data_IF_626766654906
#
_entry.id   IF_626766654906
#
_cell.length_a   1.000
_cell.length_b   1.000
_cell.length_c   1.000
_cell.angle_alpha   90.00
_cell.angle_beta   90.00
_cell.angle_gamma   90.00
#
_symmetry.space_group_name_H-M   'P 1'
#
loop_
_entity.id
_entity.type
_entity.pdbx_description
1 polymer ?
#
# COMPACT_ATOMS: atom_id res chain seq x y z
N UNK A 1 -14.25 14.34 0.36
CA UNK A 1 -14.81 13.34 1.05
C UNK A 1 -16.40 13.88 1.93
N UNK A 2 -16.07 14.81 2.45
CA UNK A 2 -17.15 14.90 2.92
C UNK A 2 -18.28 15.59 2.01
N UNK A 3 -18.04 16.57 0.56
CA UNK A 3 -18.64 16.73 -0.21
C UNK A 3 -19.08 15.53 -1.01
N UNK A 4 -19.05 14.18 -1.01
CA UNK A 4 -18.93 13.08 -1.39
C UNK A 4 -20.31 12.10 -0.34
N UNK A 5 -20.57 12.58 0.74
CA UNK A 5 -21.56 11.96 1.71
C UNK A 5 -20.95 11.36 2.34
N UNK A 6 -19.55 11.10 2.89
CA UNK A 6 -18.71 10.35 3.78
C UNK A 6 -18.72 10.62 5.09
N UNK A 7 -19.28 10.11 5.81
CA UNK A 7 -18.93 10.12 7.47
C UNK A 7 -17.62 9.75 7.32
N UNK A 8 -16.39 11.09 7.99
CA UNK A 8 -15.55 10.58 8.35
C UNK A 8 -14.58 10.51 9.50
N UNK A 9 -13.87 9.71 9.70
CA UNK A 9 -12.98 9.52 10.86
C UNK A 9 -11.85 9.52 10.79
N UNK A 10 -10.75 10.70 11.31
CA UNK A 10 -9.51 10.55 10.63
C UNK A 10 -8.96 10.20 11.61
N UNK A 11 -7.95 9.42 11.46
CA UNK A 11 -7.26 8.82 12.32
C UNK A 11 -5.45 9.38 11.84
N UNK A 12 -4.30 9.62 13.12
CA UNK A 12 -3.32 10.07 13.13
C UNK A 12 -2.20 9.06 13.45
N UNK A 13 -1.31 9.01 12.74
CA UNK A 13 0.06 7.77 13.29
C UNK A 13 1.17 8.75 13.33
N UNK A 14 2.25 8.68 14.29
CA UNK A 14 3.37 9.27 14.46
C UNK A 14 4.03 8.24 14.72
N UNK A 15 5.52 7.98 13.88
CA UNK A 15 6.20 7.38 13.55
C UNK A 15 7.23 7.13 15.14
N UNK A 16 7.51 8.31 15.61
CA UNK A 16 7.97 8.50 16.90
C UNK A 16 7.21 7.37 17.99
N UNK A 17 5.74 7.66 18.06
CA UNK A 17 5.26 7.15 18.93
C UNK A 17 5.41 4.95 18.61
N UNK A 18 5.37 4.94 17.13
CA UNK A 18 5.45 3.47 16.74
C UNK A 18 7.20 3.21 17.59
N UNK A 19 8.06 3.99 17.22
CA UNK A 19 9.41 3.65 17.65
C UNK A 19 9.32 3.61 19.32
N UNK A 20 9.01 4.52 20.11
CA UNK A 20 8.64 4.30 21.26
C UNK A 20 7.60 2.89 21.86
N UNK A 21 6.39 2.67 21.07
CA UNK A 21 6.10 1.69 21.84
C UNK A 21 6.87 0.18 21.58
N UNK A 22 7.33 0.13 20.21
CA UNK A 22 8.27 -0.87 20.13
C UNK A 22 9.90 -0.97 21.35
N UNK A 23 9.97 0.53 21.40
CA UNK A 23 11.26 0.40 22.15
C UNK A 23 11.03 0.10 23.84
N UNK A 24 9.76 1.11 24.53
CA UNK A 24 9.37 0.99 25.98
C UNK A 24 8.45 -0.42 26.27
N UNK A 25 7.93 -0.43 24.97
CA UNK A 25 5.87 -1.74 25.84
C UNK A 25 6.71 -3.01 26.28
N UNK A 26 5.86 -3.21 26.86
CA UNK A 26 5.81 -4.83 28.03
C UNK A 26 5.54 -5.44 26.72
N UNK A 27 5.74 -7.06 26.67
CA UNK A 27 5.03 -7.83 26.05
C UNK A 27 3.20 -7.98 25.86
N UNK A 28 2.57 -7.72 26.89
CA UNK A 28 1.46 -7.31 27.06
C UNK A 28 0.43 -6.41 26.30
N UNK A 29 1.61 -4.99 26.17
CA UNK A 29 1.22 -3.87 25.70
C UNK A 29 1.54 -3.98 24.04
N UNK A 30 2.52 -4.73 23.67
CA UNK A 30 2.85 -5.20 22.03
C UNK A 30 1.67 -6.47 21.54
N UNK A 31 1.23 -6.95 22.78
CA UNK A 31 0.26 -7.96 22.51
C UNK A 31 -1.07 -6.98 22.42
N UNK A 32 -1.10 -5.93 22.90
CA UNK A 32 -2.63 -5.39 23.00
C UNK A 32 -3.25 -4.72 22.18
N UNK A 33 -4.52 -5.51 21.08
CA UNK A 33 -5.46 -4.43 20.18
C UNK A 33 -6.16 -4.05 20.53
N UNK A 34 -5.88 -2.45 20.01
CA UNK A 34 -6.71 -1.58 20.04
C UNK A 34 -7.86 -1.51 19.36
N UNK A 35 -9.22 -1.63 20.42
CA UNK A 35 -10.63 -1.46 19.91
C UNK A 35 -10.88 -1.13 18.75
N UNK A 36 -10.45 0.28 18.98
CA UNK A 36 -10.47 1.34 17.83
C UNK A 36 -10.25 0.64 16.34
N UNK A 37 -9.16 0.32 16.80
CA UNK A 37 -8.50 0.02 15.13
C UNK A 37 -9.24 -1.19 15.03
N UNK A 38 -9.41 -2.62 15.95
CA UNK A 38 -10.44 -3.60 15.56
C UNK A 38 -11.38 -3.19 14.98
N UNK A 39 -12.51 -1.89 15.60
CA UNK A 39 -13.62 -1.71 14.98
C UNK A 39 -13.67 -1.33 13.82
N UNK A 40 -12.64 -0.03 13.40
CA UNK A 40 -12.33 0.61 12.09
C UNK A 40 -12.31 -0.35 10.83
N UNK A 41 -11.74 -1.40 11.22
CA UNK A 41 -11.07 -2.79 10.34
C UNK A 41 -12.71 -3.23 9.85
N UNK A 42 -13.82 -3.98 10.86
CA UNK A 42 -14.95 -4.34 11.15
C UNK A 42 -15.78 -3.42 10.49
N UNK A 43 -16.15 -2.40 10.19
CA UNK A 43 -17.04 -1.74 9.92
C UNK A 43 -17.27 -0.47 9.31
N UNK A 44 -16.01 -0.41 9.22
CA UNK A 44 -15.31 0.75 8.04
C UNK A 44 -15.80 0.16 6.17
N UNK A 45 -16.50 0.90 5.36
CA UNK A 45 -16.80 1.10 4.20
C UNK A 45 -15.29 1.12 3.07
N UNK A 46 -14.97 2.47 3.89
CA UNK A 46 -13.72 2.57 3.10
C UNK A 46 -11.86 3.25 3.88
N UNK A 47 -11.07 2.91 3.47
CA UNK A 47 -9.91 3.13 4.51
C UNK A 47 -9.40 4.06 3.31
N UNK A 48 -8.81 5.01 3.70
CA UNK A 48 -7.48 6.19 2.97
C UNK A 48 -6.37 6.22 4.20
N UNK A 49 -5.51 5.23 3.21
CA UNK A 49 -4.22 5.39 3.77
C UNK A 49 -2.86 6.51 3.18
N UNK A 50 -2.70 7.66 3.76
CA UNK A 50 -1.78 8.49 3.16
C UNK A 50 -0.37 8.38 4.05
N UNK A 51 0.69 7.77 3.63
CA UNK A 51 1.97 7.90 4.49
C UNK A 51 2.74 8.56 4.02
N UNK A 52 3.46 9.50 4.94
CA UNK A 52 4.01 10.58 5.13
C UNK A 52 4.96 10.41 6.22
N UNK A 53 6.04 9.55 6.42
CA UNK A 53 6.72 9.56 7.24
C UNK A 53 7.55 10.66 7.85
N UNK A 54 7.97 10.93 8.90
CA UNK A 54 8.75 11.57 9.17
C UNK A 54 10.34 11.30 9.55
N UNK A 55 10.74 10.31 9.93
CA UNK A 55 11.65 9.27 9.32
C UNK A 55 12.02 7.92 9.11
N UNK A 56 12.20 7.18 8.30
CA UNK A 56 12.31 6.21 7.39
C UNK A 56 12.98 5.47 8.12
N UNK A 57 14.07 5.74 9.23
CA UNK A 57 14.51 4.94 9.97
C UNK A 57 14.05 4.44 11.53
N UNK A 58 13.36 5.42 12.01
CA UNK A 58 13.02 4.85 13.49
C UNK A 58 13.27 3.61 14.04
N UNK A 59 13.19 2.52 12.84
CA UNK A 59 12.98 1.03 14.02
C UNK A 59 14.21 0.38 13.25
N UNK A 60 15.51 0.96 12.64
CA UNK A 60 16.65 0.41 12.55
C UNK A 60 17.04 -0.19 13.52
N UNK A 61 17.16 0.53 14.63
CA UNK A 61 18.25 -0.50 16.08
C UNK A 61 16.67 -0.64 17.02
N UNK A 62 15.66 -1.49 16.69
CA UNK A 62 14.35 -2.06 17.37
C UNK A 62 14.57 -3.57 17.23
N UNK A 63 14.39 -4.22 18.48
CA UNK A 63 15.24 -5.98 18.50
C UNK A 63 13.84 -6.46 17.25
N UNK A 64 14.26 -7.16 16.55
CA UNK A 64 13.14 -7.73 15.45
C UNK A 64 12.01 -8.19 15.94
N UNK A 65 12.50 -8.98 17.42
CA UNK A 65 11.51 -10.08 17.52
C UNK A 65 10.38 -9.21 18.79
N UNK A 66 10.09 -7.91 18.88
CA UNK A 66 9.41 -7.20 18.94
C UNK A 66 8.53 -6.85 18.08
N UNK A 67 8.76 -6.54 17.41
CA UNK A 67 7.84 -6.34 15.64
C UNK A 67 7.05 -7.78 15.56
N UNK A 68 8.03 -8.97 15.94
CA UNK A 68 7.12 -10.48 15.66
C UNK A 68 5.95 -10.60 16.35
N UNK A 69 6.72 -10.30 17.73
CA UNK A 69 5.02 -10.05 18.71
C UNK A 69 4.08 -9.49 18.60
N UNK A 70 4.31 -7.94 17.89
CA UNK A 70 3.47 -7.44 17.23
C UNK A 70 2.84 -7.59 15.72
N UNK A 71 3.35 -8.18 15.26
CA UNK A 71 2.99 -9.16 13.88
C UNK A 71 1.83 -10.52 14.48
N UNK A 72 2.00 -10.89 14.95
CA UNK A 72 1.54 -12.43 15.49
C UNK A 72 0.39 -11.42 16.66
N UNK A 73 0.35 -10.56 17.44
CA UNK A 73 -0.89 -9.81 17.76
C UNK A 73 -1.90 -9.26 16.99
N UNK A 74 -1.74 -8.93 15.58
CA UNK A 74 -2.13 -8.40 14.77
C UNK A 74 -2.91 -9.07 13.77
N UNK A 75 -2.65 -10.59 13.74
CA UNK A 75 -2.86 -11.62 12.61
C UNK A 75 -4.46 -11.53 12.23
N UNK A 76 -5.36 -11.51 13.53
CA UNK A 76 -6.62 -11.78 13.21
C UNK A 76 -7.58 -10.53 12.54
N UNK A 77 -6.78 -9.60 13.01
CA UNK A 77 -7.47 -8.44 12.49
C UNK A 77 -6.73 -8.26 10.73
N UNK A 78 -5.54 -8.47 10.44
CA UNK A 78 -5.05 -8.57 9.31
C UNK A 78 -6.14 -9.59 8.08
N UNK A 79 -6.22 -10.43 8.77
CA UNK A 79 -7.30 -11.66 8.08
C UNK A 79 -8.43 -10.99 7.86
N UNK A 80 -8.97 -10.12 9.14
CA UNK A 80 -10.36 -9.81 8.58
C UNK A 80 -10.43 -8.79 7.66
N UNK A 81 -9.49 -7.82 7.85
CA UNK A 81 -8.98 -7.06 6.37
C UNK A 81 -8.77 -7.32 5.38
N UNK A 82 -8.33 -8.57 5.35
CA UNK A 82 -7.80 -9.20 3.78
C UNK A 82 -9.01 -9.88 3.16
N UNK A 83 -9.66 -10.18 3.89
CA UNK A 83 -11.53 -11.24 3.87
C UNK A 83 -11.98 -10.02 3.08
N UNK A 84 -12.37 -8.80 3.86
CA UNK A 84 -13.20 -8.20 3.98
C UNK A 84 -12.42 -7.15 2.04
N UNK A 85 -11.54 -6.60 2.08
CA UNK A 85 -11.02 -6.56 0.98
C UNK A 85 -11.24 -7.37 -0.89
N UNK A 86 -10.89 -8.65 -0.09
CA UNK A 86 -10.90 -9.65 -1.28
C UNK A 86 -12.61 -9.36 -1.99
N UNK A 87 -13.18 -9.21 -0.97
CA UNK A 87 -14.82 -9.17 -1.33
C UNK A 87 -15.51 -8.21 -1.89
N UNK A 88 -14.64 -7.00 -1.57
CA UNK A 88 -15.37 -5.68 -1.99
C UNK A 88 -15.55 -5.27 -0.60
N UNK A 89 -16.15 -5.79 0.32
CA UNK A 89 -16.73 -4.98 1.36
C UNK A 89 -16.10 -3.97 2.27
N UNK A 90 -14.51 -4.16 2.08
CA UNK A 90 -13.65 -3.21 2.61
C UNK A 90 -13.14 -2.66 1.22
N UNK A 91 -13.09 -1.02 0.53
CA UNK A 91 -12.07 -0.28 0.03
C UNK A 91 -11.20 -0.03 0.53
N UNK A 92 -9.93 -0.04 0.00
CA UNK A 92 -8.81 0.66 0.22
C UNK A 92 -8.20 1.29 -0.14
N UNK A 93 -7.42 2.59 -0.06
CA UNK A 93 -6.68 3.08 -1.10
C UNK A 93 -5.52 4.07 0.07
N UNK A 94 -4.00 3.35 -0.50
CA UNK A 94 -2.58 3.41 -0.37
C UNK A 94 -1.75 4.51 -1.01
N UNK A 95 -2.10 5.56 -0.57
CA UNK A 95 -0.79 6.14 -1.28
C UNK A 95 0.03 7.26 -0.51
N UNK A 96 1.21 8.08 -1.16
CA UNK A 96 2.19 8.55 -0.43
C UNK A 96 1.92 10.10 -0.57
N UNK A 97 2.43 10.79 0.56
CA UNK A 97 2.25 12.10 0.72
C UNK A 97 3.87 12.70 0.50
N UNK A 98 3.86 13.67 -0.21
CA UNK A 98 5.08 14.31 -0.39
C UNK A 98 6.03 14.98 0.91
N UNK A 99 6.88 14.39 1.79
CA UNK A 99 7.87 14.51 2.91
C UNK A 99 9.05 14.48 2.78
N UNK A 100 9.89 14.85 3.20
CA UNK A 100 11.44 15.84 3.70
C UNK A 100 12.01 13.97 3.43
N UNK A 101 11.62 13.16 4.46
CA UNK A 101 12.02 12.06 4.49
C UNK A 101 12.36 11.16 3.25
N UNK A 102 10.88 10.78 2.94
CA UNK A 102 10.99 10.00 1.44
C UNK A 102 12.01 10.73 0.45
N UNK A 103 11.71 12.19 0.00
CA UNK A 103 12.51 12.73 -0.80
C UNK A 103 13.69 12.69 -0.77
N UNK A 104 14.60 12.50 0.86
CA UNK A 104 15.75 12.09 0.98
C UNK A 104 15.98 10.46 0.60
N UNK A 105 15.04 9.56 0.94
CA UNK A 105 15.21 8.42 0.17
C UNK A 105 15.56 8.21 -0.77
N UNK A 106 14.80 9.58 -1.13
CA UNK A 106 14.77 8.94 -3.11
C UNK A 106 15.64 9.96 -3.84
N UNK A 107 17.02 9.92 -2.92
CA UNK A 107 18.11 11.11 -3.30
C UNK A 107 17.28 12.43 -3.86
N UNK A 108 16.05 12.95 -3.92
CA UNK A 108 15.98 14.22 -4.15
C UNK A 108 15.42 15.37 -3.12
N UNK A 109 15.60 16.60 -3.90
CA UNK A 109 14.70 17.88 -3.14
C UNK A 109 13.20 17.57 -2.90
N UNK A 110 13.03 17.85 -2.12
CA UNK A 110 11.15 18.11 -1.40
C UNK A 110 10.61 17.91 -2.57
N UNK A 111 10.59 19.35 -3.20
CA UNK A 111 9.82 19.89 -4.26
C UNK A 111 9.86 18.91 -5.20
N UNK A 112 11.15 18.82 -5.81
CA UNK A 112 11.16 17.10 -6.84
C UNK A 112 10.55 15.96 -6.51
N UNK A 113 10.22 15.54 -5.51
CA UNK A 113 9.43 14.31 -4.96
C UNK A 113 8.07 14.53 -5.01
N UNK A 114 7.79 16.13 -4.53
CA UNK A 114 6.47 16.39 -4.90
C UNK A 114 6.10 16.33 -6.16
N UNK A 115 6.78 16.86 -7.15
CA UNK A 115 6.14 16.94 -8.69
C UNK A 115 6.59 15.62 -9.11
N UNK A 116 7.51 14.11 -8.77
CA UNK A 116 7.74 13.25 -8.88
C UNK A 116 5.85 12.65 -8.22
N UNK A 117 5.53 12.65 -7.24
CA UNK A 117 4.38 11.59 -6.70
C UNK A 117 3.25 12.42 -7.01
N UNK A 118 2.89 13.82 -7.37
CA UNK A 118 1.80 14.22 -8.50
C UNK A 118 1.84 13.26 -9.58
N UNK A 119 2.74 13.75 -10.62
CA UNK A 119 2.75 13.61 -11.92
C UNK A 119 2.77 11.52 -11.79
N UNK A 120 3.35 11.03 -10.79
CA UNK A 120 3.02 9.04 -10.74
C UNK A 120 1.36 8.82 -10.52
N UNK A 121 0.40 10.28 -9.65
CA UNK A 121 -0.55 9.77 -9.69
C UNK A 121 -1.41 10.49 -10.20
N UNK A 122 -0.82 11.25 -11.73
CA UNK A 122 -1.90 11.98 -12.35
C UNK A 122 -2.30 13.47 -11.62
N UNK A 123 -2.12 13.49 -10.43
CA UNK A 123 -2.70 14.78 -10.06
C UNK A 123 -2.48 15.93 -10.39
N UNK A 124 -1.28 16.07 -10.93
CA UNK A 124 -1.38 17.34 -11.88
C UNK A 124 -1.69 17.66 -13.25
N UNK A 125 -2.33 16.65 -13.49
CA UNK A 125 -3.24 16.89 -14.64
C UNK A 125 -4.67 16.74 -14.48
N UNK A 126 -5.17 17.71 -15.73
CA UNK A 126 -6.28 18.90 -15.96
C UNK A 126 -7.82 17.16 -15.69
N UNK A 127 -7.43 16.14 -16.20
CA UNK A 127 -8.70 14.62 -15.98
C UNK A 127 -7.83 14.15 -15.84
N UNK A 128 -7.30 13.61 -14.24
CA UNK A 128 -6.56 12.60 -13.25
C UNK A 128 -7.08 11.35 -13.79
N UNK A 129 -8.90 11.45 -13.72
CA UNK A 129 -9.58 10.17 -13.82
C UNK A 129 -9.14 9.68 -15.50
N UNK A 130 -9.37 10.22 -16.23
CA UNK A 130 -8.80 9.61 -17.09
C UNK A 130 -7.86 9.43 -17.81
N UNK A 131 -6.54 9.97 -17.20
CA UNK A 131 -5.13 9.46 -17.23
C UNK A 131 -5.20 8.06 -16.67
N UNK A 132 -5.70 7.47 -15.45
CA UNK A 132 -6.23 6.36 -15.40
C UNK A 132 -6.63 5.44 -15.88
N UNK A 133 -7.83 5.81 -16.26
CA UNK A 133 -8.62 4.60 -17.96
C UNK A 133 -7.43 4.17 -18.74
N UNK A 134 -6.70 5.35 -19.05
CA UNK A 134 -6.11 4.95 -20.24
C UNK A 134 -5.05 4.33 -19.53
N UNK A 135 -4.41 4.21 -18.20
CA UNK A 135 -3.46 2.88 -17.98
C UNK A 135 -4.17 1.90 -17.59
N UNK A 136 -5.83 2.19 -17.14
CA UNK A 136 -6.57 0.79 -17.07
C UNK A 136 -6.34 -0.19 -18.34
N UNK A 137 -6.94 0.83 -19.21
CA UNK A 137 -6.67 -0.04 -21.19
C UNK A 137 -5.77 -0.32 -21.44
N UNK A 138 -4.21 0.46 -21.37
CA UNK A 138 -3.26 -0.20 -21.24
C UNK A 138 -2.60 -1.61 -21.08
N UNK A 139 -2.89 -1.66 -19.61
CA UNK A 139 -3.00 -2.68 -19.12
C UNK A 139 -3.20 -4.04 -18.85
N UNK A 140 -4.61 -3.77 -19.13
CA UNK A 140 -5.63 -4.66 -19.42
C UNK A 140 -5.49 -5.45 -21.00
N UNK A 141 -4.89 -4.68 -21.72
CA UNK A 141 -4.64 -5.49 -23.24
C UNK A 141 -3.10 -6.25 -23.25
N UNK A 142 -2.74 -6.03 -21.72
CA UNK A 142 -1.33 -7.01 -21.36
C UNK A 142 -1.93 -8.38 -20.58
N UNK A 143 -2.75 -7.81 -19.71
CA UNK A 143 -3.50 -9.31 -18.87
C UNK A 143 -4.52 -9.92 -19.97
N UNK A 144 -4.93 -9.50 -20.62
CA UNK A 144 -5.76 -10.41 -21.91
C UNK A 144 -4.38 -10.94 -22.66
N UNK A 145 -3.36 -10.35 -23.14
CA UNK A 145 -2.38 -11.16 -23.56
C UNK A 145 -1.67 -12.72 -22.56
N UNK A 146 -1.99 -11.99 -21.84
CA UNK A 146 -1.20 -13.42 -20.45
C UNK A 146 -2.03 -14.25 -20.67
N UNK A 147 -3.10 -14.36 -20.42
CA UNK A 147 -4.20 -15.19 -20.19
C UNK A 147 -3.36 -16.74 -20.84
N UNK A 148 -3.68 -17.80 -20.75
CA UNK A 148 -3.42 -18.84 -20.69
C UNK A 148 -2.21 -19.14 -21.45
N UNK A 149 -1.18 -18.21 -21.23
CA UNK A 149 0.21 -18.52 -21.31
C UNK A 149 0.59 -19.53 -19.96
N UNK A 150 1.98 -19.99 -20.20
CA UNK A 150 2.34 -21.13 -19.14
C UNK A 150 3.87 -20.79 -18.74
N UNK A 151 4.60 -20.19 -19.29
CA UNK A 151 5.93 -20.02 -18.75
C UNK A 151 6.07 -18.61 -19.57
N UNK A 152 6.60 -17.51 -18.05
CA UNK A 152 7.67 -16.34 -18.01
C UNK A 152 9.04 -16.81 -18.42
N UNK A 153 9.81 -16.17 -19.16
CA UNK A 153 11.24 -16.46 -18.83
C UNK A 153 11.75 -14.93 -19.19
N UNK A 154 12.42 -14.64 -18.26
CA UNK A 154 13.26 -12.85 -17.40
C UNK A 154 14.62 -13.25 -18.07
N UNK A 155 15.02 -12.84 -18.93
CA UNK A 155 17.16 -12.41 -19.12
C UNK A 155 17.35 -11.36 -19.50
N UNK A 156 18.46 -11.08 -19.03
CA UNK A 156 19.19 -9.81 -18.72
C UNK A 156 20.90 -10.17 -18.54
N UNK A 157 21.65 -9.26 -18.26
CA UNK A 157 22.91 -9.55 -17.74
C UNK A 157 23.07 -10.26 -16.80
N UNK A 158 22.20 -9.72 -15.56
CA UNK A 158 22.59 -10.81 -14.30
C UNK A 158 21.54 -11.69 -13.59
N UNK A 159 20.39 -11.79 -15.05
CA UNK A 159 19.31 -12.72 -14.94
C UNK A 159 18.52 -13.67 -15.98
N UNK A 160 18.46 -15.03 -15.15
CA UNK A 160 18.06 -15.89 -16.45
C UNK A 160 17.35 -17.07 -15.00
N UNK A 161 15.80 -16.63 -15.74
CA UNK A 161 14.79 -17.00 -14.48
C UNK A 161 13.83 -17.30 -15.42
N UNK A 162 12.90 -18.80 -15.46
CA UNK A 162 12.29 -19.39 -16.01
C UNK A 162 11.06 -19.62 -14.54
N UNK A 163 9.90 -18.85 -14.69
CA UNK A 163 8.80 -18.97 -14.29
C UNK A 163 7.29 -20.09 -15.04
N UNK A 164 7.05 -21.16 -14.25
CA UNK A 164 5.84 -21.48 -14.78
C UNK A 164 4.25 -20.44 -14.00
N UNK A 165 3.40 -19.41 -15.11
CA UNK A 165 2.06 -18.95 -15.37
C UNK A 165 1.02 -20.11 -15.60
N UNK A 166 1.50 -21.48 -16.13
CA UNK A 166 0.17 -22.35 -16.10
C UNK A 166 -0.96 -21.75 -15.19
N UNK A 167 -2.38 -21.88 -15.62
CA UNK A 167 -3.30 -21.58 -14.68
C UNK A 167 -3.28 -19.94 -13.73
N UNK A 168 -2.56 -19.24 -13.92
CA UNK A 168 -2.49 -18.19 -13.71
C UNK A 168 -3.55 -16.84 -13.86
N UNK A 169 -3.83 -16.34 -13.22
CA UNK A 169 -5.46 -14.97 -13.71
C UNK A 169 -4.03 -13.82 -13.35
N UNK A 170 -3.73 -13.07 -14.09
CA UNK A 170 -3.25 -11.72 -13.64
C UNK A 170 -4.32 -10.52 -13.41
N UNK A 171 -4.07 -9.76 -12.64
CA UNK A 171 -4.83 -8.74 -12.02
C UNK A 171 -4.39 -7.53 -12.86
N UNK A 172 -4.88 -6.31 -13.40
CA UNK A 172 -4.87 -5.24 -13.55
C UNK A 172 -4.62 -3.85 -12.43
N UNK A 173 -3.72 -3.06 -12.30
CA UNK A 173 -3.65 -2.42 -11.28
C UNK A 173 -4.02 -0.86 -11.56
N UNK A 174 -4.73 -0.56 -11.66
CA UNK A 174 -5.27 0.46 -12.63
C UNK A 174 -5.68 2.02 -11.44
N UNK A 175 -4.62 2.00 -10.30
CA UNK A 175 -5.00 3.22 -9.41
C UNK A 175 -6.27 3.11 -8.14
N UNK A 176 -7.03 1.89 -8.10
CA UNK A 176 -7.83 1.92 -7.87
C UNK A 176 -7.58 1.88 -6.06
N UNK A 177 -6.86 0.82 -5.80
CA UNK A 177 -6.04 0.42 -4.29
C UNK A 177 -4.22 0.82 -4.00
N UNK A 178 -3.97 0.81 -4.69
CA UNK A 178 -2.10 1.25 -4.81
C UNK A 178 -2.37 2.58 -5.90
N UNK A 179 -2.29 3.59 -5.30
CA UNK A 179 -1.43 4.90 -5.86
C UNK A 179 0.07 5.96 -5.80
N UNK A 180 1.10 6.03 -6.65
CA UNK A 180 0.60 5.83 -7.55
C UNK A 180 1.04 4.20 -7.95
N UNK A 181 0.55 3.69 -9.67
CA UNK A 181 0.00 2.16 -9.87
C UNK A 181 0.67 1.51 -10.84
N UNK A 182 0.79 0.69 -11.33
CA UNK A 182 1.58 0.73 -13.17
C UNK A 182 2.02 -0.96 -13.04
N UNK A 183 1.61 -2.08 -12.38
CA UNK A 183 1.62 -3.31 -11.89
C UNK A 183 0.83 -3.89 -12.46
N UNK A 184 1.15 -5.55 -13.18
CA UNK A 184 0.40 -6.29 -13.37
C UNK A 184 0.77 -7.09 -12.32
N UNK A 185 -0.40 -7.90 -11.85
CA UNK A 185 0.09 -8.84 -10.27
C UNK A 185 -0.95 -9.91 -10.33
N UNK A 186 -0.49 -10.92 -9.98
CA UNK A 186 -1.27 -12.19 -9.68
C UNK A 186 -1.42 -12.04 -8.38
N UNK A 187 -2.72 -13.06 -7.96
CA UNK A 187 -3.21 -13.39 -6.18
C UNK A 187 -2.51 -15.00 -6.48
#
# INVERSE_FOLDING_TARGET
MLEAGAHVTPSLYDDRFEEDFYKYGSDDQLEWISPIRQLAIEKADALIKLRAADNTRYLTNINPERQKVRQIAMKDILETYTKRAAVGDLRWVLTQYPCSAFAQEADMSLREYEDFIFSATFADQSNPVQCWRDVHDKQQHWVDWLAGKKNVVVRGPCVDLSLSIDGRTFINSDGKSNMPSGEIFRI
#
